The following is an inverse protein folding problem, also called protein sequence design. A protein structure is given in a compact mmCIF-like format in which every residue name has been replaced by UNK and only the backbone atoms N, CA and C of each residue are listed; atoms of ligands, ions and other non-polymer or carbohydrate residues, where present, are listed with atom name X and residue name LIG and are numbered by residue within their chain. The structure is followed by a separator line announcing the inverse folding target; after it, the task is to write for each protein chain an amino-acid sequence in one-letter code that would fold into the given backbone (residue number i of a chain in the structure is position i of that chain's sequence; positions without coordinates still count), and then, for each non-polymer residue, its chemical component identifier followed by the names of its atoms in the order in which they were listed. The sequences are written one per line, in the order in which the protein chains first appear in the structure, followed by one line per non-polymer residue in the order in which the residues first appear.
data_IF_285004653174
#
_entry.id   IF_285004653174
#
_cell.length_a   1.000
_cell.length_b   1.000
_cell.length_c   1.000
_cell.angle_alpha   90.00
_cell.angle_beta   90.00
_cell.angle_gamma   90.00
#
_symmetry.space_group_name_H-M   'P 1'
#
loop_
_entity.id
_entity.type
_entity.pdbx_description
1 polymer ?
#
# COMPACT_ATOMS: atom_id res chain seq x y z
N UNK A 1 14.81 19.94 3.83
CA UNK A 1 13.17 19.82 3.61
C UNK A 1 12.50 18.53 4.19
N UNK A 2 11.89 18.01 4.94
CA UNK A 2 11.81 16.97 5.80
C UNK A 2 10.43 16.34 4.99
N UNK A 3 9.34 17.34 4.06
CA UNK A 3 8.48 16.46 3.56
C UNK A 3 9.03 16.51 1.93
N UNK A 4 8.33 14.94 1.41
CA UNK A 4 8.78 14.83 0.34
C UNK A 4 10.74 14.40 -0.17
N UNK A 5 11.34 13.85 1.02
CA UNK A 5 12.62 13.83 1.02
C UNK A 5 12.90 12.55 0.32
N UNK A 6 12.07 11.46 0.48
CA UNK A 6 12.10 10.48 0.17
C UNK A 6 10.96 10.14 -1.31
N UNK A 7 11.44 9.17 -2.12
CA UNK A 7 10.02 8.25 -2.59
C UNK A 7 10.39 6.76 -2.36
N UNK A 8 9.63 6.19 -2.56
CA UNK A 8 9.94 4.60 -2.66
C UNK A 8 9.14 3.51 -3.25
N UNK A 9 9.97 2.58 -3.75
CA UNK A 9 9.48 1.40 -5.16
C UNK A 9 9.54 0.00 -4.45
N UNK A 10 8.95 -0.54 -3.90
CA UNK A 10 8.79 -1.91 -3.97
C UNK A 10 8.02 -2.89 -4.47
N UNK A 11 8.64 -4.11 -4.81
CA UNK A 11 8.18 -5.04 -5.75
C UNK A 11 8.02 -6.44 -5.20
N UNK A 12 7.55 -7.33 -5.47
CA UNK A 12 7.04 -8.85 -5.12
C UNK A 12 7.45 -9.25 -3.12
N UNK A 13 6.20 -8.45 -2.59
CA UNK A 13 5.86 -8.23 -1.18
C UNK A 13 5.75 -9.51 -0.95
N UNK A 14 6.58 -9.73 0.46
CA UNK A 14 6.10 -11.40 1.03
C UNK A 14 5.23 -11.90 1.21
N UNK A 15 3.69 -10.59 2.06
CA UNK A 15 2.14 -11.18 1.64
C UNK A 15 1.84 -10.04 1.60
N UNK A 16 0.25 -10.23 1.12
CA UNK A 16 -0.54 -9.09 0.36
C UNK A 16 -1.60 -9.31 1.37
N UNK A 17 -2.53 -8.69 2.11
CA UNK A 17 -3.50 -8.58 2.91
C UNK A 17 -4.36 -8.02 1.85
N UNK A 18 -5.83 -8.78 1.96
CA UNK A 18 -6.95 -8.04 0.75
C UNK A 18 -7.79 -8.59 1.76
N UNK A 19 -8.20 -7.34 3.09
CA UNK A 19 -9.15 -7.53 3.90
C UNK A 19 -10.71 -6.96 3.31
N UNK A 20 -11.79 -7.98 3.20
CA UNK A 20 -13.01 -7.58 2.92
C UNK A 20 -13.73 -7.93 4.35
N UNK A 21 -15.00 -7.02 4.15
CA UNK A 21 -16.14 -6.99 5.18
C UNK A 21 -16.29 -8.41 6.39
N UNK A 22 -16.29 -9.46 5.09
CA UNK A 22 -16.36 -10.79 5.99
C UNK A 22 -15.01 -11.95 5.94
N UNK A 23 -14.26 -11.55 5.03
CA UNK A 23 -12.97 -12.26 4.80
C UNK A 23 -12.09 -11.61 4.37
N UNK A 24 -10.79 -12.31 4.62
CA UNK A 24 -9.60 -11.91 4.84
C UNK A 24 -8.65 -13.02 3.68
N UNK A 25 -8.31 -12.13 2.82
CA UNK A 25 -7.44 -13.03 1.61
C UNK A 25 -6.20 -12.59 1.84
N UNK A 26 -5.50 -13.52 1.99
CA UNK A 26 -3.51 -13.34 2.46
C UNK A 26 -3.00 -14.34 1.56
N UNK A 27 -2.29 -13.71 0.28
CA UNK A 27 -1.52 -14.19 -0.40
C UNK A 27 -0.23 -14.08 -0.42
N UNK A 28 0.72 -15.51 -0.63
CA UNK A 28 2.57 -15.30 -0.20
C UNK A 28 3.10 -15.20 -1.41
N UNK A 29 4.02 -15.04 -1.10
CA UNK A 29 4.93 -14.67 -2.64
C UNK A 29 5.52 -15.55 -3.19
N UNK A 30 5.28 -16.87 -2.66
CA UNK A 30 5.08 -18.26 -3.19
C UNK A 30 4.61 -18.77 -4.06
N UNK A 31 3.07 -17.46 -3.80
CA UNK A 31 1.20 -17.90 -4.56
C UNK A 31 0.67 -18.72 -3.91
N UNK A 32 1.41 -19.26 -2.44
CA UNK A 32 0.29 -19.83 -2.06
C UNK A 32 -1.00 -18.40 -0.95
N UNK A 33 -2.05 -18.98 -1.34
CA UNK A 33 -3.24 -18.17 -0.69
C UNK A 33 -3.90 -18.74 0.05
N UNK A 34 -4.34 -17.77 1.55
CA UNK A 34 -5.10 -18.83 2.24
C UNK A 34 -6.30 -17.29 2.77
N UNK A 35 -7.82 -17.79 3.51
CA UNK A 35 -8.52 -17.35 3.56
C UNK A 35 -8.84 -16.95 4.99
N UNK A 36 -9.21 -16.37 5.43
CA UNK A 36 -9.50 -16.46 7.07
C UNK A 36 -10.69 -15.45 6.88
N UNK A 37 -11.91 -15.19 8.10
CA UNK A 37 -12.78 -14.39 8.38
C UNK A 37 -11.84 -13.50 8.67
N UNK A 38 -12.46 -11.93 9.04
CA UNK A 38 -12.03 -10.71 9.30
C UNK A 38 -12.65 -10.65 10.34
N UNK A 39 -11.40 -9.78 11.36
CA UNK A 39 -11.56 -10.06 12.70
C UNK A 39 -12.40 -8.77 12.42
N UNK A 40 -13.46 -8.53 14.29
CA UNK A 40 -14.03 -7.06 14.11
C UNK A 40 -13.16 -5.96 14.29
N UNK A 41 -11.73 -6.07 14.33
CA UNK A 41 -10.53 -4.50 14.41
C UNK A 41 -9.80 -5.50 12.85
N UNK A 42 -10.07 -5.66 12.08
CA UNK A 42 -9.31 -5.69 10.87
C UNK A 42 -7.40 -5.39 10.74
N UNK A 43 -7.45 -3.94 11.74
CA UNK A 43 -5.95 -3.66 11.40
C UNK A 43 -5.05 -4.96 12.43
N UNK A 44 -5.81 -5.30 13.56
CA UNK A 44 -5.08 -6.29 14.00
C UNK A 44 -4.46 -7.52 13.75
N UNK A 45 -4.82 -7.61 12.16
CA UNK A 45 -4.17 -8.96 11.40
C UNK A 45 -2.80 -8.00 11.11
N UNK A 46 -2.88 -7.04 10.72
CA UNK A 46 -1.17 -5.91 10.13
C UNK A 46 -0.40 -5.96 11.60
N UNK A 47 -1.24 -5.44 12.46
CA UNK A 47 -0.03 -5.36 13.63
C UNK A 47 0.22 -6.72 14.22
N UNK A 48 -0.27 -7.73 14.15
CA UNK A 48 0.09 -9.32 14.48
C UNK A 48 1.42 -9.86 13.53
N UNK A 49 1.13 -9.49 12.22
CA UNK A 49 2.17 -9.58 11.49
C UNK A 49 3.20 -8.77 11.68
N UNK A 50 3.49 -7.32 12.00
CA UNK A 50 4.45 -6.80 12.00
C UNK A 50 4.69 -7.12 13.57
N UNK A 51 4.32 -7.18 14.43
CA UNK A 51 4.72 -7.97 16.12
C UNK A 51 5.55 -8.97 15.91
N UNK A 52 5.19 -9.43 14.98
CA UNK A 52 6.44 -11.10 14.61
C UNK A 52 8.16 -10.69 14.43
N UNK A 53 8.26 -9.25 13.77
CA UNK A 53 9.24 -8.95 13.27
C UNK A 53 10.15 -8.08 14.49
N UNK A 54 11.39 -8.45 14.61
CA UNK A 54 12.10 -7.17 15.36
C UNK A 54 13.08 -6.83 14.99
N UNK A 55 12.92 -5.45 14.28
CA UNK A 55 13.83 -5.12 13.20
C UNK A 55 15.35 -4.32 14.41
N UNK A 56 16.41 -4.47 13.48
CA UNK A 56 17.53 -3.91 13.99
C UNK A 56 17.57 -2.28 13.53
N UNK A 57 17.85 -1.62 13.94
CA UNK A 57 17.34 -0.26 14.15
C UNK A 57 19.26 -0.02 13.64
N UNK A 58 19.25 0.33 11.99
CA UNK A 58 20.72 1.06 11.53
C UNK A 58 20.86 2.63 11.75
N UNK A 59 22.14 2.92 11.84
CA UNK A 59 22.36 4.31 12.21
C UNK A 59 22.58 4.31 10.33
N UNK A 60 21.59 5.86 10.19
CA UNK A 60 21.75 6.31 8.88
C UNK A 60 20.64 6.32 7.95
N UNK A 61 20.05 4.90 8.13
CA UNK A 61 18.89 5.08 7.51
C UNK A 61 17.81 5.31 7.34
N UNK A 62 16.84 5.97 6.42
CA UNK A 62 15.59 6.26 6.59
C UNK A 62 15.06 5.32 7.68
N UNK A 63 13.86 6.33 7.92
CA UNK A 63 12.31 6.14 9.29
C UNK A 63 12.02 4.65 8.34
N UNK A 64 11.71 4.66 6.89
CA UNK A 64 11.27 3.43 6.31
C UNK A 64 11.98 2.73 5.64
N UNK A 65 12.04 1.74 5.77
CA UNK A 65 13.04 0.70 5.28
C UNK A 65 12.63 -0.53 4.44
N UNK A 66 10.73 -0.94 4.92
CA UNK A 66 10.40 -1.75 4.89
C UNK A 66 9.43 -2.18 5.97
N UNK A 67 8.73 -3.26 6.06
CA UNK A 67 7.12 -3.36 6.44
C UNK A 67 6.20 -3.53 5.99
N UNK A 68 5.17 -2.86 6.42
CA UNK A 68 3.61 -2.53 5.83
C UNK A 68 3.44 -1.66 5.23
N UNK A 69 2.86 -1.52 4.04
CA UNK A 69 2.46 -0.83 3.03
C UNK A 69 1.31 -0.44 2.84
N UNK A 70 0.55 0.20 2.39
CA UNK A 70 -0.83 -0.56 1.88
C UNK A 70 -2.06 0.79 2.06
N UNK A 71 -3.19 0.86 2.17
CA UNK A 71 -4.30 1.36 2.86
C UNK A 71 -5.69 1.12 3.49
N UNK A 72 -5.99 1.87 3.90
CA UNK A 72 -6.89 1.96 4.15
C UNK A 72 -8.97 2.65 3.28
N UNK A 73 -9.35 1.93 2.96
CA UNK A 73 -10.76 2.39 2.07
C UNK A 73 -11.33 3.33 2.80
N UNK A 74 -12.63 4.30 2.53
CA UNK A 74 -13.20 5.28 2.90
C UNK A 74 -14.72 4.05 3.76
N UNK A 75 -14.45 2.88 3.44
CA UNK A 75 -15.10 2.45 4.02
C UNK A 75 -14.96 0.93 5.54
N UNK A 76 -13.75 1.46 5.57
CA UNK A 76 -12.97 1.14 6.83
C UNK A 76 -13.77 2.05 8.44
N UNK A 77 -14.51 3.12 8.13
CA UNK A 77 -15.07 3.79 8.68
C UNK A 77 -16.30 2.95 9.69
N UNK A 78 -16.41 2.23 8.62
CA UNK A 78 -17.83 0.96 9.40
C UNK A 78 -17.49 0.30 10.50
N UNK A 79 -15.87 0.05 10.72
CA UNK A 79 -15.40 -0.81 11.93
C UNK A 79 -14.86 -0.15 13.37
N UNK A 80 -14.86 1.01 13.10
CA UNK A 80 -14.84 2.19 13.72
C UNK A 80 -16.46 3.07 14.40
N UNK A 81 -16.66 3.17 13.30
CA UNK A 81 -18.01 4.24 13.39
C UNK A 81 -19.72 3.63 13.25
N UNK A 82 -19.92 2.53 14.01
CA UNK A 82 -20.84 1.57 13.74
C UNK A 82 -22.29 2.61 13.15
N UNK A 83 -22.55 3.92 13.50
CA UNK A 83 -23.70 5.06 13.33
C UNK A 83 -23.55 5.25 11.76
N UNK A 84 -22.18 4.68 11.27
CA UNK A 84 -22.02 5.34 9.75
C UNK A 84 -22.67 4.33 8.62
N UNK A 85 -24.01 5.05 8.09
CA UNK A 85 -24.76 3.69 7.28
C UNK A 85 -23.50 2.93 6.05
N UNK A 86 -23.69 1.49 6.00
CA UNK A 86 -22.77 0.84 4.81
C UNK A 86 -23.20 1.41 3.67
N UNK A 87 -22.64 1.79 2.66
CA UNK A 87 -23.39 1.90 1.70
C UNK A 87 -23.87 0.39 1.11
N UNK A 88 -25.02 0.24 -0.01
CA UNK A 88 -26.00 -0.69 -0.36
C UNK A 88 -25.08 -1.70 -1.27
N UNK A 89 -24.42 -1.04 -2.03
CA UNK A 89 -23.55 -1.89 -3.00
C UNK A 89 -22.23 -2.04 -3.15
N UNK A 90 -20.93 -2.88 -3.07
CA UNK A 90 -19.98 -2.43 -3.68
C UNK A 90 -19.52 -3.17 -4.87
N UNK A 91 -19.91 -1.97 -5.87
CA UNK A 91 -19.71 -2.88 -7.40
C UNK A 91 -18.44 -2.74 -7.81
N UNK A 92 -17.45 -1.79 -7.13
CA UNK A 92 -16.06 -2.33 -7.80
C UNK A 92 -14.83 -3.69 -6.63
N UNK A 93 -15.35 -4.08 -6.14
CA UNK A 93 -15.36 -4.82 -4.87
C UNK A 93 -13.88 -4.30 -4.34
N UNK A 94 -13.80 -3.38 -4.17
CA UNK A 94 -12.45 -2.71 -3.17
C UNK A 94 -11.98 -3.09 -2.03
N UNK A 95 -11.29 -3.98 -1.66
CA UNK A 95 -10.69 -4.19 -0.24
C UNK A 95 -11.32 -2.67 0.80
N UNK A 96 -11.80 -3.30 1.99
CA UNK A 96 -11.76 -2.19 3.03
C UNK A 96 -10.52 -2.07 3.64
N UNK A 97 -9.37 -2.85 3.68
CA UNK A 97 -7.96 -2.38 3.74
C UNK A 97 -6.87 -3.87 2.37
N UNK A 98 -6.10 -2.80 2.11
CA UNK A 98 -5.20 -3.26 1.11
C UNK A 98 -3.66 -3.41 1.79
N UNK A 99 -3.04 -4.13 2.35
CA UNK A 99 -1.15 -3.84 2.99
C UNK A 99 -0.34 -5.27 2.21
N UNK A 100 0.40 -4.68 2.01
CA UNK A 100 1.92 -5.49 1.44
C UNK A 100 2.97 -5.42 2.92
N UNK A 101 3.34 -6.54 2.76
CA UNK A 101 4.33 -6.97 3.68
C UNK A 101 5.39 -6.61 3.10
N UNK A 102 6.58 -5.78 3.35
CA UNK A 102 8.05 -5.66 1.93
C UNK A 102 8.81 -5.98 2.88
N UNK A 103 9.58 -6.71 2.30
CA UNK A 103 10.91 -6.61 2.99
C UNK A 103 12.25 -6.47 1.78
N UNK A 104 12.30 -5.92 0.94
CA UNK A 104 12.82 -5.25 -0.47
C UNK A 104 11.71 -3.84 -0.88
N UNK A 105 13.16 -3.12 -0.36
CA UNK A 105 12.38 -1.92 -0.89
C UNK A 105 13.47 -0.40 -1.77
N UNK A 106 13.36 0.09 -2.66
CA UNK A 106 14.35 1.11 -3.46
C UNK A 106 14.13 2.44 -2.62
N UNK A 107 14.87 3.24 -1.83
CA UNK A 107 14.64 4.21 -1.31
C UNK A 107 15.44 5.36 -2.33
N UNK A 108 14.30 6.37 -2.72
CA UNK A 108 15.03 7.46 -3.48
C UNK A 108 15.08 8.88 -2.65
N UNK A 109 16.34 9.04 -2.23
CA UNK A 109 16.83 10.32 -1.24
C UNK A 109 16.96 11.48 -2.42
N UNK A 110 15.83 12.24 -2.68
CA UNK A 110 15.70 13.28 -3.37
C UNK A 110 16.54 14.28 -3.16
N UNK A 111 17.24 14.80 -1.50
CA UNK A 111 17.68 15.84 -1.41
C UNK A 111 19.72 15.28 -1.76
N UNK A 112 20.04 14.08 -1.76
CA UNK A 112 21.53 13.47 -1.48
C UNK A 112 21.61 12.85 -3.14
N UNK A 113 20.41 12.72 -3.58
CA UNK A 113 20.38 12.04 -4.96
C UNK A 113 20.43 11.13 -4.90
N UNK A 114 20.42 9.84 -4.41
CA UNK A 114 21.30 8.58 -3.93
C UNK A 114 19.65 7.69 -4.13
N UNK A 115 20.32 6.63 -4.51
CA UNK A 115 19.44 5.40 -4.63
C UNK A 115 20.12 4.16 -3.85
N UNK A 116 18.86 3.80 -2.59
CA UNK A 116 19.25 2.87 -2.17
C UNK A 116 18.34 1.82 -1.92
N UNK A 117 19.27 0.46 -1.98
CA UNK A 117 18.63 -1.02 -2.40
C UNK A 117 18.95 -1.12 -0.60
N UNK A 118 17.51 -1.43 0.11
CA UNK A 118 17.33 -2.15 0.89
C UNK A 118 16.80 -3.46 0.99
N UNK A 119 17.11 -4.48 1.64
CA UNK A 119 17.07 -5.61 1.68
C UNK A 119 16.96 -6.46 3.19
N UNK A 120 16.05 -6.53 3.95
CA UNK A 120 15.57 -6.83 5.31
C UNK A 120 16.18 -8.57 4.84
N UNK A 121 17.59 -9.32 5.90
CA UNK A 121 17.81 -10.59 5.99
C UNK A 121 16.64 -11.06 7.29
N UNK A 122 16.05 -12.32 7.44
CA UNK A 122 15.16 -12.58 7.88
C UNK A 122 15.53 -13.28 8.49
N UNK A 123 16.33 -13.52 9.76
CA UNK A 123 16.93 -14.85 10.65
C UNK A 123 15.99 -15.43 11.66
N UNK A 124 15.61 -16.72 10.91
CA UNK A 124 14.41 -17.57 11.36
C UNK A 124 15.32 -18.76 12.78
N UNK A 125 16.33 -18.44 12.88
CA UNK A 125 16.87 -19.39 13.82
C UNK A 125 17.82 -18.80 14.89
N UNK A 126 18.47 -19.22 15.74
CA UNK A 126 19.36 -18.88 17.14
C UNK A 126 20.84 -18.86 16.65
N UNK A 127 20.97 -19.75 15.76
CA UNK A 127 22.44 -19.90 15.46
C UNK A 127 23.54 -18.85 14.34
N UNK A 128 24.80 -18.47 14.79
CA UNK A 128 25.51 -17.59 13.62
C UNK A 128 24.81 -18.32 12.34
N UNK A 129 24.87 -20.01 11.91
CA UNK A 129 25.18 -20.28 11.03
C UNK A 129 23.41 -19.62 10.12
N UNK A 130 22.40 -19.38 10.88
CA UNK A 130 21.22 -19.36 10.24
C UNK A 130 21.35 -17.59 9.95
N UNK A 131 22.37 -17.26 10.68
CA UNK A 131 22.24 -15.36 10.38
C UNK A 131 23.44 -15.25 9.41
N UNK A 132 24.16 -15.80 8.93
CA UNK A 132 25.01 -15.80 7.74
C UNK A 132 24.14 -16.24 6.74
N UNK A 133 23.48 -17.73 6.63
CA UNK A 133 22.77 -17.85 5.81
C UNK A 133 21.20 -17.18 5.12
N UNK A 134 20.72 -16.06 5.74
CA UNK A 134 19.99 -14.89 5.85
C UNK A 134 20.79 -13.60 5.35
N UNK A 135 22.02 -13.51 6.00
CA UNK A 135 23.01 -12.20 5.18
C UNK A 135 22.74 -12.36 3.77
N UNK A 136 23.17 -13.54 3.52
CA UNK A 136 23.95 -14.02 1.90
C UNK A 136 22.83 -14.01 1.11
N UNK A 137 21.59 -14.20 1.23
CA UNK A 137 20.13 -14.45 0.81
C UNK A 137 20.04 -12.70 0.83
N UNK A 138 20.13 -11.93 1.69
CA UNK A 138 19.52 -10.64 1.51
C UNK A 138 20.51 -9.65 0.41
N UNK A 139 22.04 -10.53 0.51
CA UNK A 139 22.95 -9.85 -0.65
C UNK A 139 22.94 -10.01 -1.90
N UNK A 140 22.51 -11.49 -2.30
CA UNK A 140 21.91 -11.65 -4.06
C UNK A 140 20.53 -11.27 -3.86
N UNK A 141 19.98 -11.00 -3.10
CA UNK A 141 18.47 -10.25 -3.73
C UNK A 141 19.35 -8.41 -4.04
N UNK A 142 19.57 -8.50 -3.41
CA UNK A 142 20.77 -6.78 -3.64
C UNK A 142 20.96 -6.87 -4.83
N UNK A 143 22.11 -7.89 -5.22
CA UNK A 143 22.68 -7.72 -6.36
C UNK A 143 21.65 -8.48 -7.42
N UNK A 144 20.78 -8.79 -7.38
CA UNK A 144 19.71 -9.09 -8.13
C UNK A 144 19.03 -7.91 -8.87
N UNK A 145 18.67 -6.96 -7.67
CA UNK A 145 18.01 -5.63 -7.69
C UNK A 145 18.45 -4.89 -8.78
N UNK A 146 20.33 -4.64 -8.66
CA UNK A 146 21.34 -3.99 -8.81
C UNK A 146 21.22 -4.80 -10.49
N UNK A 147 21.63 -5.51 -10.51
CA UNK A 147 21.62 -5.81 -11.97
C UNK A 147 20.02 -5.49 -12.93
N UNK A 148 19.02 -5.71 -12.41
CA UNK A 148 17.87 -5.55 -13.11
C UNK A 148 17.81 -3.79 -13.20
N UNK A 149 18.07 -3.34 -12.40
CA UNK A 149 18.38 -1.25 -12.86
C UNK A 149 19.87 -1.05 -13.66
N UNK A 150 20.68 -1.63 -14.08
CA UNK A 150 21.55 -1.99 -14.96
C UNK A 150 21.48 -1.87 -16.26
N UNK A 151 20.33 -3.09 -16.25
CA UNK A 151 19.61 -3.60 -17.39
C UNK A 151 18.98 -2.75 -18.08
N UNK A 152 19.91 -1.95 -19.18
CA UNK A 152 19.38 -1.38 -20.48
C UNK A 152 18.52 -1.84 -21.11
N UNK A 153 16.95 -1.46 -20.76
CA UNK A 153 15.70 -1.78 -21.71
C UNK A 153 15.78 -0.85 -22.48
N UNK A 154 15.69 -1.30 -23.76
CA UNK A 154 15.66 -0.17 -25.17
C UNK A 154 14.12 -0.02 -25.14
N UNK A 155 13.88 1.94 -24.74
CA UNK A 155 12.64 2.45 -24.26
C UNK A 155 12.25 2.64 -25.76
N UNK A 156 10.90 1.62 -25.97
CA UNK A 156 10.26 1.56 -27.00
C UNK A 156 9.36 2.99 -26.69
N UNK A 157 9.39 4.25 -27.13
CA UNK A 157 8.39 5.17 -27.20
C UNK A 157 7.10 4.41 -27.99
N UNK A 158 5.91 4.25 -27.29
CA UNK A 158 4.92 3.73 -27.58
C UNK A 158 3.89 4.83 -28.76
N UNK A 159 4.03 5.20 -29.76
CA UNK A 159 3.28 6.47 -29.95
C UNK A 159 2.16 6.43 -29.39
N UNK A 160 1.91 7.86 -28.85
CA UNK A 160 1.18 8.27 -28.42
C UNK A 160 -0.44 7.92 -29.27
N UNK A 161 -0.62 6.95 -29.15
CA UNK A 161 -1.96 6.62 -29.94
C UNK A 161 -2.94 7.40 -30.41
N UNK A 162 -3.73 7.70 -31.71
CA UNK A 162 -4.50 8.55 -32.10
C UNK A 162 -5.22 8.89 -30.98
N UNK A 163 -6.21 10.14 -30.58
CA UNK A 163 -6.85 10.31 -29.33
C UNK A 163 -8.21 9.52 -29.41
N UNK A 164 -8.20 8.48 -29.41
CA UNK A 164 -9.58 8.12 -29.31
C UNK A 164 -10.79 9.53 -28.53
N UNK A 165 -11.90 9.59 -29.02
CA UNK A 165 -12.92 10.96 -28.53
C UNK A 165 -12.82 10.18 -27.42
N UNK A 166 -12.75 10.75 -26.19
CA UNK A 166 -12.85 10.00 -24.97
C UNK A 166 -14.43 10.61 -24.86
N UNK A 167 -15.21 9.55 -24.94
CA UNK A 167 -16.75 9.93 -24.77
C UNK A 167 -17.07 10.50 -23.26
N UNK A 168 -17.84 11.34 -23.37
CA UNK A 168 -18.07 12.12 -21.76
C UNK A 168 -18.47 10.43 -21.09
N UNK A 169 -18.05 10.86 -20.03
CA UNK A 169 -18.94 9.07 -18.84
C UNK A 169 -20.55 9.49 -18.75
N UNK A 170 -21.05 9.13 -18.61
CA UNK A 170 -22.64 9.20 -18.19
C UNK A 170 -22.61 9.22 -16.41
N UNK A 171 -23.29 10.41 -15.83
CA UNK A 171 -23.23 10.69 -14.81
C UNK A 171 -24.16 9.83 -14.45
N UNK A 172 -24.12 9.67 -12.52
CA UNK A 172 -24.90 9.43 -12.25
C UNK A 172 -26.07 10.43 -11.66
N UNK A 173 -25.63 11.65 -11.98
CA UNK A 173 -26.40 12.84 -11.34
C UNK A 173 -26.88 13.91 -12.35
N UNK A 174 -28.51 13.90 -12.94
CA UNK A 174 -28.07 15.53 -13.39
C UNK A 174 -27.84 16.48 -12.75
N UNK A 175 -27.34 17.66 -13.55
CA UNK A 175 -27.25 19.07 -13.49
C UNK A 175 -28.12 19.28 -12.39
N UNK A 176 -28.97 19.37 -12.32
CA UNK A 176 -29.82 20.47 -11.45
C UNK A 176 -30.21 19.38 -9.83
N UNK A 177 -29.99 18.35 -9.61
CA UNK A 177 -29.76 17.16 -8.99
C UNK A 177 -28.11 17.36 -8.22
N UNK A 178 -27.36 17.68 -8.62
CA UNK A 178 -26.14 18.21 -8.00
C UNK A 178 -25.94 19.65 -7.70
N UNK A 179 -26.60 19.87 -8.53
CA UNK A 179 -26.61 21.84 -7.77
C UNK A 179 -27.50 21.69 -6.34
N UNK A 180 -28.59 20.89 -6.32
CA UNK A 180 -29.11 21.25 -4.89
C UNK A 180 -28.34 20.28 -4.25
N UNK A 181 -27.82 19.29 -4.03
CA UNK A 181 -26.49 18.90 -3.28
C UNK A 181 -25.34 19.57 -2.79
N UNK A 182 -25.02 20.42 -3.88
CA UNK A 182 -23.98 21.59 -3.55
C UNK A 182 -24.28 22.54 -2.50
N UNK A 183 -25.60 23.25 -2.90
CA UNK A 183 -26.24 24.19 -1.75
C UNK A 183 -26.57 23.48 0.04
N UNK A 184 -26.80 22.20 -0.20
CA UNK A 184 -27.09 21.46 0.85
C UNK A 184 -26.22 21.55 1.66
N UNK A 185 -24.64 20.70 0.96
CA UNK A 185 -23.86 21.08 1.87
C UNK A 185 -23.05 22.25 2.10
N UNK A 186 -23.31 23.13 1.17
CA UNK A 186 -22.88 24.67 1.76
C UNK A 186 -23.60 25.33 3.20
N UNK A 187 -24.91 24.53 3.67
CA UNK A 187 -25.71 24.94 4.44
C UNK A 187 -24.93 23.82 5.93
N UNK A 188 -24.85 23.06 5.50
CA UNK A 188 -23.82 21.95 6.25
C UNK A 188 -22.28 22.72 6.69
N UNK A 189 -21.59 23.17 5.81
CA UNK A 189 -20.68 24.15 6.39
C UNK A 189 -20.95 25.12 6.63
N UNK A 190 -22.18 25.74 6.91
CA UNK A 190 -22.29 27.22 7.24
C UNK A 190 -22.71 26.91 8.79
N UNK A 191 -23.45 25.71 9.14
CA UNK A 191 -23.90 25.60 10.05
C UNK A 191 -22.45 24.90 10.92
N UNK A 192 -21.76 24.46 10.91
CA UNK A 192 -20.65 23.98 11.51
C UNK A 192 -20.41 22.83 11.50
N UNK A 193 -21.42 21.76 10.52
CA UNK A 193 -21.75 20.37 10.51
C UNK A 193 -20.52 19.85 9.71
N UNK A 194 -19.69 20.12 8.72
CA UNK A 194 -18.80 19.81 7.38
C UNK A 194 -18.06 20.85 7.45
N UNK A 195 -16.36 20.71 7.17
CA UNK A 195 -15.60 21.33 6.63
C UNK A 195 -15.42 21.03 5.25
N UNK A 196 -15.34 19.82 4.69
CA UNK A 196 -15.44 19.43 3.95
C UNK A 196 -16.46 18.01 3.28
N UNK A 197 -16.68 18.05 1.89
CA UNK A 197 -17.56 16.90 1.24
C UNK A 197 -17.35 16.72 -0.12
#
# INVERSE_FOLDING_TARGET
ERISRFSYLGSNPRKVYRVFESETTITHRAGETETVPTPTDPLKLIESEMDSYHPVQMPDMPHFCGGAIGFAGHEFIHTIEPTVSKPSENPLQVPILYYMITDSVLIFDHVCQILRICVHAHISGETESDSGAAYDQAVAEIERIYDLLERQRPFTLRPIGEHKEISVPKSNFTKERFEVAVDKVKNYVRSGDVIQA
#
